data_IF_288544032673
#
_entry.id   IF_288544032673
#
_cell.length_a   1.000
_cell.length_b   1.000
_cell.length_c   1.000
_cell.angle_alpha   90.00
_cell.angle_beta   90.00
_cell.angle_gamma   90.00
#
_symmetry.space_group_name_H-M   'P 1'
#
loop_
_entity.id
_entity.type
_entity.pdbx_description
1 polymer ?
#
# COMPACT_ATOMS: atom_id res chain seq x y z
N UNK A 1 -9.76 10.81 13.50
CA UNK A 1 -9.34 10.03 13.85
C UNK A 1 -10.42 8.83 14.31
N UNK A 2 -11.14 9.06 15.61
CA UNK A 2 -12.59 8.22 15.74
C UNK A 2 -13.68 7.75 14.44
N UNK A 3 -14.16 8.42 13.44
CA UNK A 3 -14.38 8.41 11.78
C UNK A 3 -13.87 7.30 11.27
N UNK A 4 -12.54 7.75 11.15
CA UNK A 4 -11.65 7.45 9.91
C UNK A 4 -11.27 5.25 10.80
N UNK A 5 -11.53 5.49 12.06
CA UNK A 5 -11.16 3.96 12.94
C UNK A 5 -13.06 3.32 12.69
N UNK A 6 -13.92 3.90 12.88
CA UNK A 6 -15.08 3.40 12.24
C UNK A 6 -15.61 2.95 11.12
N UNK A 7 -14.66 3.89 9.75
CA UNK A 7 -14.87 4.00 8.70
C UNK A 7 -14.16 2.27 7.97
N UNK A 8 -12.83 2.19 8.48
CA UNK A 8 -11.68 1.27 8.23
C UNK A 8 -12.40 0.06 8.76
N UNK A 9 -13.26 -0.31 10.14
CA UNK A 9 -13.82 -1.61 10.49
C UNK A 9 -15.18 -1.81 9.88
N UNK A 10 -16.19 -1.01 8.77
CA UNK A 10 -17.24 -1.56 8.04
C UNK A 10 -17.60 -2.32 7.49
N UNK A 11 -17.94 -3.09 7.20
CA UNK A 11 -17.93 -4.55 6.30
C UNK A 11 -17.48 -3.92 4.87
N UNK A 12 -16.90 -4.86 4.14
CA UNK A 12 -16.60 -5.18 3.08
C UNK A 12 -14.78 -5.07 2.46
N UNK A 13 -14.63 -4.19 1.80
CA UNK A 13 -13.26 -4.28 1.24
C UNK A 13 -12.43 -3.83 2.05
N UNK A 14 -11.24 -4.21 2.59
CA UNK A 14 -10.59 -3.98 3.92
C UNK A 14 -9.83 -2.09 3.59
N UNK A 15 -10.03 -1.29 4.53
CA UNK A 15 -9.25 0.03 4.41
C UNK A 15 -8.34 -0.02 5.77
N UNK A 16 -6.96 0.61 5.42
CA UNK A 16 -5.56 0.54 6.53
C UNK A 16 -5.56 1.91 6.36
N UNK A 17 -5.72 2.87 7.49
CA UNK A 17 -3.96 3.67 7.70
C UNK A 17 -3.89 3.70 8.37
N UNK A 18 -2.57 4.78 8.15
CA UNK A 18 -1.67 4.62 9.87
C UNK A 18 -0.75 6.53 9.70
N UNK A 19 -0.36 6.73 10.88
CA UNK A 19 0.12 7.87 11.13
C UNK A 19 1.26 7.72 11.86
N UNK A 20 2.35 7.12 10.94
CA UNK A 20 3.66 6.53 11.18
C UNK A 20 4.94 7.91 11.40
N UNK A 21 4.92 8.90 10.56
CA UNK A 21 6.04 10.19 10.83
C UNK A 21 5.26 11.34 11.30
N UNK A 22 5.76 11.87 11.84
CA UNK A 22 5.50 13.27 12.93
C UNK A 22 6.31 14.12 13.18
N UNK A 23 6.45 15.70 12.51
CA UNK A 23 7.72 15.84 12.88
C UNK A 23 7.23 17.77 13.46
N UNK A 24 8.33 18.67 13.65
CA UNK A 24 7.95 19.62 13.80
C UNK A 24 8.80 20.57 14.85
N UNK A 25 8.34 21.96 15.11
CA UNK A 25 9.11 22.62 16.66
C UNK A 25 10.83 22.33 16.05
N UNK A 26 11.16 23.92 16.90
CA UNK A 26 12.73 23.87 16.91
C UNK A 26 13.55 23.59 18.14
N UNK A 27 12.66 23.67 19.53
CA UNK A 27 13.40 23.53 20.80
C UNK A 27 12.61 22.96 21.59
N UNK A 28 12.47 22.33 22.74
CA UNK A 28 11.70 21.73 24.25
C UNK A 28 10.75 23.17 24.63
N UNK A 29 11.39 24.07 24.56
CA UNK A 29 11.29 25.10 25.31
C UNK A 29 10.23 26.24 24.32
N UNK A 30 10.18 25.89 23.32
CA UNK A 30 9.47 26.85 21.98
C UNK A 30 8.25 26.71 21.72
N UNK A 31 7.34 27.12 21.70
CA UNK A 31 5.80 26.90 20.66
C UNK A 31 6.56 26.72 18.96
N UNK A 32 6.14 25.78 18.59
CA UNK A 32 5.98 25.12 17.19
C UNK A 32 5.37 25.72 16.49
N UNK A 33 6.11 26.54 15.27
CA UNK A 33 5.70 27.54 14.00
C UNK A 33 5.22 26.64 13.35
N UNK A 34 5.73 25.13 13.35
CA UNK A 34 5.00 24.06 12.41
C UNK A 34 4.94 23.01 12.81
N UNK A 35 4.38 22.36 12.69
CA UNK A 35 4.15 20.33 12.80
C UNK A 35 3.62 20.18 12.01
N UNK A 36 3.79 18.73 11.34
CA UNK A 36 3.54 17.97 10.16
C UNK A 36 3.55 16.55 10.68
N UNK A 37 2.86 15.60 9.84
CA UNK A 37 2.10 14.34 9.74
C UNK A 37 2.07 13.87 8.40
N UNK A 38 2.82 12.42 8.51
CA UNK A 38 2.48 11.59 6.95
C UNK A 38 1.85 10.68 7.31
N UNK A 39 0.63 10.41 6.54
CA UNK A 39 -0.96 9.32 6.68
C UNK A 39 -0.73 8.31 5.28
N UNK A 40 -0.13 7.58 5.98
CA UNK A 40 -0.34 6.03 5.08
C UNK A 40 -1.64 5.73 4.46
N UNK A 41 -2.97 5.38 3.49
CA UNK A 41 -3.69 4.93 3.32
C UNK A 41 -3.66 3.54 2.21
N UNK A 42 -4.38 2.08 2.67
CA UNK A 42 -4.77 1.39 2.12
C UNK A 42 -5.69 1.11 1.43
N UNK A 43 -6.30 0.73 0.50
CA UNK A 43 -6.91 -0.53 0.29
C UNK A 43 -7.21 -0.93 -1.27
N UNK A 44 -7.90 -2.32 -1.61
CA UNK A 44 -7.90 -2.68 -3.20
C UNK A 44 -8.71 -2.28 -3.56
N UNK A 45 -9.52 -1.55 -2.72
CA UNK A 45 -10.96 -0.47 -3.59
C UNK A 45 -10.42 0.92 -3.75
N UNK A 46 -10.42 1.42 -4.76
CA UNK A 46 -10.36 2.95 -5.12
C UNK A 46 -11.13 3.77 -4.46
N UNK A 47 -12.53 3.19 -4.74
CA UNK A 47 -13.57 4.10 -3.75
C UNK A 47 -13.60 3.97 -1.93
N UNK A 48 -13.37 2.96 -1.72
CA UNK A 48 -12.97 2.92 -0.25
C UNK A 48 -11.44 3.80 0.36
N UNK A 49 -10.77 3.72 -0.81
CA UNK A 49 -9.49 4.75 -0.92
C UNK A 49 -9.96 6.09 -0.79
N UNK A 50 -10.59 6.61 -1.83
CA UNK A 50 -11.49 7.35 -1.98
C UNK A 50 -11.82 8.04 -1.04
N UNK A 51 -13.35 7.29 -0.14
CA UNK A 51 -14.01 8.10 1.24
C UNK A 51 -13.11 7.87 2.46
N UNK A 52 -11.53 7.33 2.91
CA UNK A 52 -10.93 7.29 3.46
C UNK A 52 -10.11 8.65 3.59
N UNK A 53 -9.88 9.38 2.41
CA UNK A 53 -9.14 10.43 1.84
C UNK A 53 -10.08 11.82 2.02
N UNK A 54 -11.37 11.83 1.90
CA UNK A 54 -12.14 12.33 1.99
C UNK A 54 -12.69 12.69 3.65
N UNK A 55 -12.64 11.65 4.76
CA UNK A 55 -13.14 11.49 5.72
C UNK A 55 -11.70 11.95 6.42
N UNK A 56 -10.30 11.76 5.95
CA UNK A 56 -9.21 12.96 6.54
C UNK A 56 -9.50 14.40 6.01
N UNK A 57 -9.34 14.27 5.23
CA UNK A 57 -9.78 16.21 4.74
C UNK A 57 -10.75 16.61 5.52
N UNK A 58 -11.46 16.24 5.29
CA UNK A 58 -13.16 16.72 6.66
C UNK A 58 -12.75 17.21 8.17
N UNK A 59 -11.88 15.87 8.52
CA UNK A 59 -11.17 15.75 9.83
C UNK A 59 -10.54 17.08 10.07
N UNK A 60 -9.54 17.41 8.92
CA UNK A 60 -8.35 18.26 9.02
C UNK A 60 -9.30 19.40 9.51
N UNK A 61 -10.06 20.00 8.32
CA UNK A 61 -10.82 21.29 8.30
C UNK A 61 -12.12 21.50 9.37
N UNK A 62 -11.85 20.51 10.16
CA UNK A 62 -12.99 20.74 11.26
C UNK A 62 -11.99 21.15 12.70
N UNK A 63 -10.81 19.94 12.19
CA UNK A 63 -9.68 20.40 13.47
C UNK A 63 -9.01 21.92 13.33
N UNK A 64 -8.97 22.24 12.30
CA UNK A 64 -8.32 23.61 12.08
C UNK A 64 -9.41 24.60 12.64
N UNK A 65 -10.63 24.22 12.48
CA UNK A 65 -11.94 25.70 12.43
C UNK A 65 -11.50 25.29 13.99
N UNK A 66 -11.19 23.94 14.78
CA UNK A 66 -12.05 24.34 16.04
C UNK A 66 -11.00 25.17 17.00
N UNK A 67 -9.90 24.70 16.22
CA UNK A 67 -8.13 25.17 17.16
C UNK A 67 -8.59 27.04 16.66
N UNK A 68 -8.53 27.39 15.70
CA UNK A 68 -8.99 29.05 15.11
C UNK A 68 -9.84 29.56 15.79
N UNK A 69 -11.39 28.62 16.48
CA UNK A 69 -12.25 29.19 17.14
C UNK A 69 -11.49 29.16 19.07
N UNK A 70 -10.99 28.26 19.07
CA UNK A 70 -10.22 28.68 20.52
C UNK A 70 -8.72 29.41 20.99
N UNK A 71 -8.18 29.84 20.00
CA UNK A 71 -7.46 30.88 19.72
C UNK A 71 -7.77 32.15 20.42
N UNK A 72 -6.74 32.61 21.35
CA UNK A 72 -6.40 33.78 21.92
C UNK A 72 -6.03 34.95 21.68
N UNK A 73 -4.84 34.67 20.97
CA UNK A 73 -3.97 35.67 20.42
C UNK A 73 -3.40 35.17 19.23
N UNK A 74 -2.61 36.17 18.27
CA UNK A 74 -1.88 36.08 16.99
C UNK A 74 -2.40 35.71 15.93
N UNK A 75 -1.97 35.03 14.43
CA UNK A 75 -2.57 35.15 13.59
C UNK A 75 -3.02 33.66 13.59
N UNK A 76 -4.15 33.08 12.80
CA UNK A 76 -4.97 32.08 12.39
C UNK A 76 -3.99 30.73 12.01
N UNK A 77 -4.01 29.53 12.43
CA UNK A 77 -3.41 28.30 11.82
C UNK A 77 -3.71 28.12 10.30
N UNK A 78 -2.83 27.64 9.92
CA UNK A 78 -3.26 27.02 8.56
C UNK A 78 -2.88 25.85 8.15
N UNK A 79 -3.23 24.91 7.72
CA UNK A 79 -2.80 23.54 7.07
C UNK A 79 -2.75 23.32 5.56
N UNK A 80 -2.01 22.84 5.64
CA UNK A 80 -1.59 22.12 3.96
C UNK A 80 -1.50 21.06 3.59
N UNK A 81 -2.44 20.21 2.87
CA UNK A 81 -2.42 18.80 3.08
C UNK A 81 -2.03 18.83 1.25
N UNK A 82 -1.01 18.12 1.43
CA UNK A 82 -0.30 17.47 0.35
C UNK A 82 0.24 16.14 0.08
N UNK A 83 -0.67 15.84 -1.08
CA UNK A 83 -0.25 14.11 -1.89
C UNK A 83 0.86 13.99 -2.26
N UNK A 84 1.75 13.18 -1.59
CA UNK A 84 2.62 12.68 -1.58
C UNK A 84 3.15 11.66 -2.34
N UNK A 85 2.28 10.94 -2.77
CA UNK A 85 2.33 9.49 -3.28
C UNK A 85 0.93 9.23 -3.66
N UNK A 86 0.86 8.14 -4.69
CA UNK A 86 -0.63 7.69 -5.12
C UNK A 86 -0.08 6.48 -6.00
N UNK A 87 -0.48 5.31 -5.40
CA UNK A 87 -0.51 4.30 -6.17
C UNK A 87 -1.67 3.86 -6.71
N UNK A 88 -2.25 3.35 -7.47
CA UNK A 88 -3.27 2.52 -7.98
C UNK A 88 -3.67 1.60 -7.40
N UNK A 89 -4.77 1.41 -6.79
CA UNK A 89 -5.68 -0.10 -6.85
C UNK A 89 -5.98 -0.71 -7.93
N UNK A 90 -6.02 -2.58 -7.81
CA UNK A 90 -6.33 -3.01 -9.11
C UNK A 90 -6.56 -4.47 -8.57
N UNK A 91 -7.20 -5.25 -9.57
CA UNK A 91 -7.05 -6.65 -9.15
C UNK A 91 -6.91 -6.90 -10.90
N UNK A 92 -6.33 -8.53 -10.89
CA UNK A 92 -6.57 -9.65 -12.16
C UNK A 92 -7.69 -10.60 -11.90
N UNK A 93 -8.72 -10.66 -12.83
CA UNK A 93 -9.20 -11.44 -12.89
C UNK A 93 -8.36 -13.23 -12.75
N UNK A 94 -8.25 -13.78 -11.53
CA UNK A 94 -7.33 -15.38 -11.46
C UNK A 94 -7.80 -16.29 -12.74
N UNK A 95 -8.97 -15.72 -13.59
CA UNK A 95 -8.85 -17.13 -14.81
C UNK A 95 -7.72 -16.64 -15.90
N UNK A 96 -7.37 -15.41 -15.76
CA UNK A 96 -6.07 -14.77 -16.48
C UNK A 96 -4.81 -16.13 -16.52
N UNK A 97 -4.96 -15.88 -18.30
CA UNK A 97 -3.43 -16.91 -18.49
C UNK A 97 -1.95 -16.51 -17.97
N UNK A 98 -1.88 -15.25 -17.79
CA UNK A 98 -0.45 -14.72 -16.74
C UNK A 98 -0.49 -15.64 -15.57
N UNK A 99 -2.37 -15.54 -14.83
CA UNK A 99 -2.13 -15.95 -13.77
C UNK A 99 -2.11 -17.38 -13.32
N UNK A 100 -2.89 -18.16 -14.38
CA UNK A 100 -2.66 -19.41 -14.38
C UNK A 100 -1.27 -20.05 -14.59
N UNK A 101 -0.36 -19.54 -15.70
CA UNK A 101 1.13 -20.17 -16.14
C UNK A 101 1.41 -19.94 -14.25
N UNK A 102 1.65 -18.57 -13.89
CA UNK A 102 2.30 -18.85 -12.91
C UNK A 102 1.81 -19.35 -11.77
N UNK A 103 0.58 -19.55 -11.38
CA UNK A 103 0.35 -20.87 -10.62
C UNK A 103 0.71 -22.39 -10.96
N UNK A 104 0.28 -22.48 -12.20
CA UNK A 104 0.79 -23.81 -12.73
C UNK A 104 2.63 -24.13 -12.24
N UNK A 105 3.31 -22.82 -13.02
CA UNK A 105 4.54 -22.76 -12.90
C UNK A 105 5.48 -23.11 -11.59
N UNK A 106 4.21 -22.56 -10.39
CA UNK A 106 4.53 -23.42 -8.73
C UNK A 106 4.26 -24.47 -8.51
N UNK A 107 3.11 -24.86 -8.32
CA UNK A 107 2.53 -26.26 -8.58
C UNK A 107 3.57 -27.43 -9.17
N UNK A 108 4.37 -26.94 -10.31
CA UNK A 108 5.43 -27.36 -11.30
C UNK A 108 6.45 -27.77 -10.54
N UNK A 109 7.27 -26.53 -9.73
CA UNK A 109 8.19 -26.65 -8.71
C UNK A 109 8.11 -27.19 -7.71
N UNK A 110 6.68 -27.76 -7.07
CA UNK A 110 6.39 -28.47 -6.10
C UNK A 110 6.01 -27.56 -4.76
N UNK A 111 5.80 -26.13 -4.80
CA UNK A 111 4.85 -25.38 -4.02
C UNK A 111 3.32 -25.29 -4.66
N UNK A 112 2.49 -25.01 -3.00
CA UNK A 112 0.96 -24.78 -3.20
C UNK A 112 1.38 -22.81 -3.65
N UNK A 113 0.18 -22.75 -4.80
CA UNK A 113 0.17 -21.45 -5.09
C UNK A 113 -1.24 -20.74 -4.05
N UNK A 114 -0.23 -19.67 -3.92
CA UNK A 114 -1.62 -18.55 -3.35
C UNK A 114 -1.74 -17.34 -3.95
N UNK A 115 -2.79 -16.97 -4.28
CA UNK A 115 -2.97 -15.69 -4.66
C UNK A 115 -3.40 -14.37 -3.53
N UNK A 116 -2.48 -13.45 -3.27
CA UNK A 116 -2.73 -12.21 -2.06
C UNK A 116 -2.50 -10.97 -2.65
N UNK A 117 -3.38 -9.93 -2.53
CA UNK A 117 -3.08 -8.68 -2.28
C UNK A 117 -1.96 -8.14 -2.26
N UNK A 118 -1.49 -7.32 -2.71
CA UNK A 118 0.14 -6.85 -2.11
C UNK A 118 -0.13 -5.23 -2.93
N UNK A 119 0.73 -4.08 -2.52
CA UNK A 119 1.31 -2.99 -2.89
C UNK A 119 2.72 -3.08 -3.77
N UNK A 120 2.59 -3.00 -4.96
CA UNK A 120 4.13 -3.23 -6.06
C UNK A 120 4.10 -2.96 -7.20
N UNK A 121 4.48 -2.78 -8.04
CA UNK A 121 5.44 -2.37 -9.16
C UNK A 121 3.95 -2.91 -10.05
N UNK A 122 3.30 -3.96 -10.02
CA UNK A 122 1.82 -4.17 -11.01
C UNK A 122 0.81 -3.26 -10.94
N UNK A 123 0.56 -2.86 -9.65
CA UNK A 123 -0.04 -1.96 -9.66
C UNK A 123 -0.62 -0.76 -10.84
N UNK A 124 0.68 -0.31 -11.64
CA UNK A 124 0.32 0.31 -12.36
C UNK A 124 -0.27 0.11 -13.74
N UNK A 125 0.16 -1.45 -14.16
CA UNK A 125 -0.17 -1.89 -15.08
C UNK A 125 -1.55 -2.15 -15.00
N UNK A 126 -2.19 -3.02 -13.75
CA UNK A 126 -2.96 -3.43 -13.74
C UNK A 126 -4.08 -2.39 -13.43
N UNK A 127 -3.70 -0.94 -13.21
CA UNK A 127 -4.91 0.26 -13.01
C UNK A 127 -4.93 0.53 -14.48
N UNK A 128 -4.42 0.40 -15.65
CA UNK A 128 -4.45 0.25 -16.37
C UNK A 128 -5.07 -0.72 -17.78
N UNK A 129 -5.62 -1.84 -17.22
CA UNK A 129 -5.59 -2.60 -17.46
C UNK A 129 -5.16 -3.53 -18.57
N UNK A 130 -4.24 -3.82 -17.71
CA UNK A 130 -2.17 -4.43 -18.68
C UNK A 130 -2.57 -5.58 -17.01
N UNK A 131 -2.72 -7.25 -17.81
CA UNK A 131 -2.41 -7.92 -16.59
C UNK A 131 -0.82 -8.04 -16.26
N UNK A 132 -1.17 -7.80 -15.08
CA UNK A 132 0.63 -8.53 -14.39
C UNK A 132 0.60 -8.43 -13.03
N UNK A 133 1.38 -9.61 -12.62
CA UNK A 133 1.49 -10.10 -11.51
C UNK A 133 3.30 -9.48 -11.11
N UNK A 134 3.06 -9.94 -9.33
CA UNK A 134 4.09 -9.99 -8.50
C UNK A 134 4.44 -11.60 -8.40
N UNK A 135 5.60 -11.77 -8.23
CA UNK A 135 5.77 -13.58 -8.31
C UNK A 135 6.69 -13.42 -7.07
N UNK A 136 7.27 -14.27 -6.01
CA UNK A 136 8.03 -14.14 -5.60
C UNK A 136 9.28 -14.34 -5.63
N UNK A 137 10.22 -14.47 -5.34
CA UNK A 137 12.10 -14.26 -5.54
C UNK A 137 12.24 -15.45 -5.23
N UNK A 138 11.79 -16.68 -4.61
CA UNK A 138 12.06 -17.88 -3.75
C UNK A 138 13.30 -17.93 -2.27
N UNK A 139 13.39 -18.53 -1.77
CA UNK A 139 13.99 -18.29 -0.56
C UNK A 139 13.33 -18.36 0.73
N UNK A 140 13.04 -17.85 1.75
CA UNK A 140 12.13 -17.49 2.67
C UNK A 140 12.77 -16.65 3.54
N UNK A 141 11.91 -15.67 3.80
CA UNK A 141 11.85 -14.43 4.52
C UNK A 141 10.72 -14.15 6.19
N UNK A 142 10.66 -13.24 6.68
CA UNK A 142 9.92 -13.39 7.65
C UNK A 142 10.32 -11.29 8.45
N UNK A 143 9.46 -11.32 8.89
CA UNK A 143 9.16 -9.97 9.79
C UNK A 143 9.24 -8.38 8.77
N UNK A 144 8.44 -8.52 7.39
CA UNK A 144 8.82 -7.53 6.50
C UNK A 144 8.99 -6.04 7.04
N UNK A 145 9.81 -4.97 6.61
CA UNK A 145 9.15 -3.89 7.57
C UNK A 145 9.61 -3.58 8.81
N UNK A 146 10.39 -4.26 9.83
CA UNK A 146 10.88 -4.58 11.19
C UNK A 146 12.26 -4.35 11.10
N UNK A 147 12.65 -3.91 12.08
CA UNK A 147 14.05 -4.35 12.58
C UNK A 147 14.67 -5.73 12.63
N UNK A 148 13.90 -6.58 12.65
CA UNK A 148 14.08 -8.22 12.75
C UNK A 148 13.72 -8.72 11.65
N UNK A 149 13.88 -8.33 9.98
CA UNK A 149 13.60 -8.78 9.30
C UNK A 149 14.23 -9.32 8.89
N UNK A 150 14.40 -10.48 8.08
CA UNK A 150 15.24 -11.51 7.51
C UNK A 150 15.40 -11.73 6.04
N UNK A 151 16.41 -12.48 5.50
CA UNK A 151 16.11 -13.34 4.55
C UNK A 151 17.12 -14.41 4.36
N UNK A 152 16.91 -15.34 3.98
CA UNK A 152 17.54 -16.93 3.92
C UNK A 152 17.31 -17.42 2.59
N UNK A 153 18.41 -17.34 1.94
CA UNK A 153 18.72 -18.18 0.51
C UNK A 153 18.23 -19.72 0.50
N UNK A 154 17.03 -20.21 1.02
CA UNK A 154 16.80 -21.40 1.09
C UNK A 154 16.54 -21.60 -0.56
N UNK A 155 16.67 -22.37 -1.01
CA UNK A 155 16.38 -22.46 -2.58
C UNK A 155 15.69 -21.35 -3.31
N UNK A 156 16.77 -20.63 -3.19
CA UNK A 156 16.00 -19.48 -4.01
C UNK A 156 15.73 -19.27 -5.59
N UNK A 157 16.64 -19.72 -6.18
CA UNK A 157 16.80 -20.93 -7.05
C UNK A 157 15.63 -20.82 -7.74
N UNK A 158 14.59 -21.09 -7.12
CA UNK A 158 13.19 -21.69 -7.74
C UNK A 158 12.61 -20.50 -8.11
N UNK A 159 12.99 -19.10 -7.65
CA UNK A 159 11.72 -17.89 -7.90
C UNK A 159 12.16 -18.03 -9.68
N UNK A 160 14.11 -18.11 -9.97
CA UNK A 160 14.33 -17.73 -10.98
C UNK A 160 13.43 -18.40 -12.10
N UNK A 161 13.74 -20.18 -11.55
CA UNK A 161 12.90 -21.26 -12.56
C UNK A 161 11.61 -20.25 -12.93
N UNK A 162 10.69 -20.21 -11.34
CA UNK A 162 9.42 -19.91 -11.73
C UNK A 162 9.35 -18.41 -12.67
N UNK A 163 10.00 -17.48 -12.60
CA UNK A 163 10.38 -15.99 -13.59
C UNK A 163 10.36 -16.75 -15.05
N UNK A 164 11.08 -17.58 -15.32
CA UNK A 164 11.22 -18.26 -16.97
C UNK A 164 10.32 -18.94 -17.04
N UNK A 165 9.52 -20.22 -16.50
CA UNK A 165 9.01 -20.92 -16.77
C UNK A 165 7.54 -19.93 -17.30
N UNK A 166 7.15 -19.03 -16.49
CA UNK A 166 5.64 -17.86 -16.63
C UNK A 166 6.11 -17.16 -18.26
N UNK A 167 7.61 -16.54 -18.23
CA UNK A 167 8.18 -16.16 -19.14
C UNK A 167 7.77 -16.62 -20.53
N UNK A 168 8.19 -18.00 -20.39
CA UNK A 168 8.27 -18.88 -21.67
C UNK A 168 6.91 -19.05 -22.10
N UNK A 169 5.55 -19.51 -20.69
CA UNK A 169 4.32 -19.99 -21.27
C UNK A 169 3.73 -18.29 -21.75
N UNK A 170 4.21 -17.19 -21.38
CA UNK A 170 3.16 -16.16 -22.10
C UNK A 170 4.21 -15.54 -23.49
N UNK A 171 5.34 -15.90 -23.50
CA UNK A 171 6.34 -15.50 -25.04
C UNK A 171 6.25 -16.23 -25.96
N UNK A 172 5.90 -18.21 -26.01
CA UNK A 172 6.51 -18.94 -26.42
C UNK A 172 8.04 -18.91 -26.35
N UNK A 173 8.36 -20.19 -27.50
CA UNK A 173 9.93 -20.04 -27.75
C UNK A 173 9.91 -20.16 -29.00
N UNK A 174 10.56 -19.49 -29.30
CA UNK A 174 10.82 -19.31 -31.24
C UNK A 174 11.41 -20.98 -32.00
N UNK A 175 10.72 -20.76 -33.05
CA UNK A 175 10.87 -22.22 -33.47
C UNK A 175 12.31 -21.69 -34.31
#
# INVERSE_FOLDING_TARGET
VVDADKFALQSGVPVTYNVAVTGGGTSVNSIPFESWMEVDMRSESSERLSAIDQLLQVAVKKALAEENAMKKMGKDLTVEVKMIGNRPSGSNDPSLPLVQHAMASMKYLGAEPELKGSSTNANIPISKGVPAITIGSGGKSGNPHSLNEWYVNDKGYLGIQQALLVLLAEAGIAK
#
